data_IF_214323094055
#
_entry.id   IF_214323094055
#
_cell.length_a   1.000
_cell.length_b   1.000
_cell.length_c   1.000
_cell.angle_alpha   90.00
_cell.angle_beta   90.00
_cell.angle_gamma   90.00
#
_symmetry.space_group_name_H-M   'P 1'
#
loop_
_entity.id
_entity.type
_entity.pdbx_description
1 polymer ?
#
# COMPACT_ATOMS: atom_id res chain seq x y z
N UNK A 1 -78.61 39.14 22.91
CA UNK A 1 -78.71 38.63 21.60
C UNK A 1 -77.54 39.77 20.80
N UNK A 2 -76.20 39.34 21.01
CA UNK A 2 -75.03 39.75 19.44
C UNK A 2 -73.82 38.89 19.81
N UNK A 3 -73.29 38.16 19.30
CA UNK A 3 -72.30 36.93 19.51
C UNK A 3 -70.60 37.56 19.50
N UNK A 4 -69.79 37.80 19.99
CA UNK A 4 -68.60 38.27 19.81
C UNK A 4 -67.72 36.88 19.99
N UNK A 5 -67.64 35.91 18.76
CA UNK A 5 -66.70 35.11 18.00
C UNK A 5 -64.92 35.39 18.31
N UNK A 6 -64.09 34.90 19.43
CA UNK A 6 -62.82 35.51 19.41
C UNK A 6 -62.13 34.59 18.95
N UNK A 7 -61.59 34.37 18.14
CA UNK A 7 -60.50 33.50 16.99
C UNK A 7 -59.26 33.50 17.63
N UNK A 8 -58.79 32.10 18.44
CA UNK A 8 -57.34 32.32 18.86
C UNK A 8 -56.40 31.47 17.61
N UNK A 9 -56.09 32.18 17.04
CA UNK A 9 -55.01 31.82 15.85
C UNK A 9 -53.90 31.36 17.02
N UNK A 10 -53.60 29.79 17.01
CA UNK A 10 -52.15 28.81 17.22
C UNK A 10 -51.52 29.02 15.97
N UNK A 11 -50.58 29.84 16.21
CA UNK A 11 -49.35 29.89 16.15
C UNK A 11 -48.37 28.69 15.77
N UNK A 12 -48.66 27.62 15.73
CA UNK A 12 -47.62 26.54 15.81
C UNK A 12 -46.11 26.98 15.21
N UNK A 13 -45.39 27.34 16.18
CA UNK A 13 -44.11 27.45 15.30
C UNK A 13 -43.25 26.00 14.57
N UNK A 14 -43.40 26.22 13.53
CA UNK A 14 -42.80 25.22 12.57
C UNK A 14 -41.04 25.72 12.54
N UNK A 15 -40.43 25.16 13.63
CA UNK A 15 -39.05 25.27 13.38
C UNK A 15 -38.47 24.87 12.41
N UNK A 16 -37.60 25.29 12.22
CA UNK A 16 -36.72 24.20 10.47
C UNK A 16 -36.13 22.64 10.37
N UNK A 17 -37.21 22.13 10.39
CA UNK A 17 -37.02 20.48 10.36
C UNK A 17 -36.10 20.59 8.99
N UNK A 18 -35.43 21.37 8.29
CA UNK A 18 -34.45 21.17 7.34
C UNK A 18 -32.98 20.66 7.83
N UNK A 19 -32.95 22.28 8.66
CA UNK A 19 -31.44 21.83 8.98
C UNK A 19 -30.85 20.69 9.33
N UNK A 20 -31.45 19.97 10.32
CA UNK A 20 -31.01 18.64 11.16
C UNK A 20 -31.15 17.19 10.03
N UNK A 21 -32.01 17.54 9.06
CA UNK A 21 -31.99 16.13 7.93
C UNK A 21 -30.44 16.70 7.03
N UNK A 22 -30.26 17.95 6.34
CA UNK A 22 -29.13 18.19 5.88
C UNK A 22 -27.71 17.81 6.89
N UNK A 23 -27.71 17.83 7.99
CA UNK A 23 -26.52 17.48 9.14
C UNK A 23 -26.53 16.24 8.91
N UNK A 24 -27.80 15.73 8.86
CA UNK A 24 -27.31 13.89 9.16
C UNK A 24 -27.20 12.99 8.13
N UNK A 25 -27.36 14.06 7.03
CA UNK A 25 -27.33 13.25 5.42
C UNK A 25 -25.45 13.12 5.60
N UNK A 26 -24.87 14.37 5.80
CA UNK A 26 -23.82 14.90 5.68
C UNK A 26 -22.98 13.83 6.45
N UNK A 27 -23.03 13.67 7.78
CA UNK A 27 -22.48 12.82 8.97
C UNK A 27 -22.79 11.42 8.23
N UNK A 28 -23.67 10.74 7.56
CA UNK A 28 -23.84 9.27 7.23
C UNK A 28 -22.77 9.09 5.59
N UNK A 29 -22.73 10.45 5.26
CA UNK A 29 -22.18 10.08 3.45
C UNK A 29 -20.52 10.58 4.21
N UNK A 30 -20.06 11.11 5.13
CA UNK A 30 -19.08 11.12 6.09
C UNK A 30 -18.53 9.64 6.43
N UNK A 31 -19.47 8.98 7.55
CA UNK A 31 -19.16 7.81 7.92
C UNK A 31 -18.84 6.86 6.24
N UNK A 32 -19.57 6.87 5.70
CA UNK A 32 -19.09 5.94 5.13
C UNK A 32 -17.73 6.27 4.17
N UNK A 33 -17.70 7.57 3.66
CA UNK A 33 -16.23 7.98 3.16
C UNK A 33 -15.04 6.95 3.99
N UNK A 34 -15.24 7.75 5.25
CA UNK A 34 -13.77 7.66 5.93
C UNK A 34 -13.76 6.00 5.98
N UNK A 35 -14.97 5.20 6.77
CA UNK A 35 -14.91 3.55 6.72
C UNK A 35 -14.42 3.12 5.46
N UNK A 36 -15.14 3.55 4.01
CA UNK A 36 -14.34 2.95 2.87
C UNK A 36 -12.90 3.10 2.76
N UNK A 37 -12.47 4.09 3.31
CA UNK A 37 -10.97 5.07 3.10
C UNK A 37 -10.28 4.11 3.92
N UNK A 38 -10.65 3.62 5.43
CA UNK A 38 -10.36 2.66 6.45
C UNK A 38 -9.44 1.49 6.00
N UNK A 39 -10.84 0.61 5.17
CA UNK A 39 -10.63 -0.27 4.42
C UNK A 39 -9.42 -0.32 3.02
N UNK A 40 -9.55 0.81 2.32
CA UNK A 40 -8.89 0.58 1.40
C UNK A 40 -7.25 0.97 2.08
N UNK A 41 -7.29 1.92 2.86
CA UNK A 41 -5.87 1.68 3.33
C UNK A 41 -5.13 0.89 4.41
N UNK A 42 -6.29 -0.34 4.95
CA UNK A 42 -5.27 -1.42 5.70
C UNK A 42 -5.21 -2.37 4.24
N UNK A 43 -5.60 -2.37 3.25
CA UNK A 43 -5.77 -3.54 2.43
C UNK A 43 -4.29 -2.88 1.48
N UNK A 44 -4.01 -1.88 1.65
CA UNK A 44 -2.55 -0.86 0.65
C UNK A 44 -1.52 -1.39 1.56
N UNK A 45 -1.86 -0.89 2.80
CA UNK A 45 -0.89 -0.92 4.48
C UNK A 45 -0.36 -2.47 4.09
N UNK A 46 -1.45 -3.82 4.12
CA UNK A 46 -0.74 -5.09 3.98
C UNK A 46 -0.43 -5.35 2.78
N UNK A 47 -0.79 -4.86 1.83
CA UNK A 47 0.02 -5.12 0.50
C UNK A 47 1.38 -5.12 0.17
N UNK A 48 1.95 -3.92 1.04
CA UNK A 48 3.20 -3.47 0.98
C UNK A 48 4.03 -4.79 2.01
N UNK A 49 3.80 -4.83 2.71
CA UNK A 49 4.05 -5.98 4.35
C UNK A 49 5.04 -6.66 4.12
N UNK A 50 4.75 -7.72 2.65
CA UNK A 50 5.93 -8.55 2.45
C UNK A 50 7.48 -7.80 1.77
N UNK A 51 6.95 -6.67 0.99
CA UNK A 51 8.16 -6.23 0.06
C UNK A 51 8.71 -5.66 1.69
N UNK A 52 8.18 -4.77 2.33
CA UNK A 52 8.85 -3.77 3.49
C UNK A 52 9.19 -4.85 4.59
N UNK A 53 8.86 -5.98 4.65
CA UNK A 53 9.26 -6.54 5.99
C UNK A 53 10.81 -7.77 5.40
N UNK A 54 10.61 -7.91 3.69
CA UNK A 54 11.36 -8.81 3.03
C UNK A 54 12.61 -8.52 2.44
N UNK A 55 12.21 -7.02 2.17
CA UNK A 55 13.29 -6.26 1.49
C UNK A 55 13.40 -4.97 1.40
N UNK A 56 12.58 -4.24 2.62
CA UNK A 56 12.63 -2.55 3.22
C UNK A 56 13.92 -2.54 3.59
N UNK A 57 14.38 -1.45 3.35
CA UNK A 57 15.27 -0.36 3.75
C UNK A 57 15.22 0.14 5.21
N UNK A 58 15.69 0.52 5.91
CA UNK A 58 15.38 1.28 7.47
C UNK A 58 14.72 2.24 7.71
N UNK A 59 14.43 3.15 6.17
CA UNK A 59 14.18 4.12 6.03
C UNK A 59 12.80 3.91 5.49
N UNK A 60 12.53 2.66 4.82
CA UNK A 60 11.31 2.50 4.34
C UNK A 60 10.37 1.73 5.50
N UNK A 61 11.42 1.08 6.47
CA UNK A 61 10.82 0.19 7.39
C UNK A 61 10.20 1.93 8.59
N UNK A 62 10.93 2.95 8.74
CA UNK A 62 10.60 3.85 9.84
C UNK A 62 9.12 4.29 9.08
N UNK A 63 9.15 4.64 7.94
CA UNK A 63 8.05 5.37 6.70
C UNK A 63 6.63 4.41 6.95
N UNK A 64 6.52 3.06 7.01
CA UNK A 64 5.68 2.30 7.26
C UNK A 64 5.15 1.85 8.25
N UNK A 65 5.99 2.08 9.48
CA UNK A 65 5.77 2.25 10.81
C UNK A 65 5.11 3.32 10.93
N UNK A 66 5.55 4.43 10.50
CA UNK A 66 4.87 5.82 10.53
C UNK A 66 3.21 5.62 9.91
N UNK A 67 3.16 5.40 9.26
CA UNK A 67 1.81 4.95 8.27
C UNK A 67 0.91 4.32 8.54
N UNK A 68 1.40 3.26 9.72
CA UNK A 68 0.59 2.08 10.61
C UNK A 68 0.01 3.17 11.94
N UNK A 69 1.05 3.97 12.24
CA UNK A 69 1.03 5.03 13.46
C UNK A 69 -0.61 5.77 13.02
N UNK A 70 -0.30 6.34 12.14
CA UNK A 70 -1.71 7.36 11.74
C UNK A 70 -2.53 6.41 11.59
N UNK A 71 -2.88 5.13 10.58
CA UNK A 71 -3.80 4.23 10.03
C UNK A 71 -4.45 3.42 11.41
N UNK A 72 -4.05 3.94 12.55
CA UNK A 72 -4.16 3.68 13.84
C UNK A 72 -5.25 4.52 14.95
N UNK A 73 -4.51 5.73 14.25
CA UNK A 73 -5.03 7.34 15.05
C UNK A 73 -6.27 7.34 13.87
N UNK A 74 -6.11 7.20 12.72
CA UNK A 74 -7.88 7.29 12.10
C UNK A 74 -8.76 6.58 12.58
N UNK A 75 -8.25 5.23 12.82
CA UNK A 75 -9.15 4.45 13.55
C UNK A 75 -10.01 4.34 15.02
N UNK A 76 -9.22 5.30 15.56
CA UNK A 76 -9.37 5.62 16.96
C UNK A 76 -10.18 6.59 16.51
N UNK A 77 -9.40 7.71 16.16
CA UNK A 77 -10.53 8.91 15.69
C UNK A 77 -12.33 8.60 15.16
N UNK A 78 -12.49 7.67 14.14
CA UNK A 78 -13.22 7.17 13.42
C UNK A 78 -14.25 6.31 14.70
N UNK A 79 -13.91 5.43 15.62
CA UNK A 79 -14.32 5.04 16.79
C UNK A 79 -15.07 6.22 17.88
N UNK A 80 -14.23 7.02 18.04
CA UNK A 80 -14.69 8.52 18.84
C UNK A 80 -15.57 9.24 17.88
N UNK A 81 -16.34 8.51 16.85
CA UNK A 81 -16.99 9.37 15.91
C UNK A 81 -16.48 11.06 15.26
N UNK A 82 -15.74 11.06 15.92
CA UNK A 82 -14.38 12.27 15.40
C UNK A 82 -14.06 12.44 13.59
N UNK A 83 -15.38 12.39 13.05
CA UNK A 83 -15.34 11.63 11.72
C UNK A 83 -14.60 13.19 10.35
N UNK A 84 -14.46 14.52 11.23
CA UNK A 84 -13.58 15.32 10.66
C UNK A 84 -12.23 15.08 10.80
N UNK A 85 -11.61 14.76 12.00
CA UNK A 85 -10.34 14.41 12.41
C UNK A 85 -10.50 13.61 11.67
N UNK A 86 -10.56 12.00 12.09
CA UNK A 86 -10.47 11.10 11.54
C UNK A 86 -10.75 10.70 9.53
N UNK A 87 -11.61 12.00 9.04
CA UNK A 87 -10.98 11.94 7.53
C UNK A 87 -9.84 12.91 7.30
N UNK A 88 -9.59 13.82 8.64
CA UNK A 88 -7.93 14.86 7.82
C UNK A 88 -6.71 14.08 8.06
N UNK A 89 -6.65 12.63 9.13
CA UNK A 89 -5.84 11.50 9.18
C UNK A 89 -5.64 10.55 8.21
N UNK A 90 -6.74 10.28 7.80
CA UNK A 90 -7.02 9.31 6.46
C UNK A 90 -5.93 10.00 5.14
N UNK A 91 -6.40 11.19 4.92
CA UNK A 91 -6.07 11.60 4.07
C UNK A 91 -4.53 11.75 4.25
N UNK A 92 -3.76 12.47 5.44
CA UNK A 92 -2.44 11.92 5.71
C UNK A 92 -2.10 10.24 5.57
N UNK A 93 -2.55 9.27 6.36
CA UNK A 93 -2.11 7.98 5.64
C UNK A 93 -2.00 8.02 4.24
N UNK A 94 -3.08 8.39 3.43
CA UNK A 94 -2.44 8.41 1.97
C UNK A 94 -1.43 8.64 1.29
N UNK A 95 -1.27 10.27 1.85
CA UNK A 95 -0.68 11.02 1.36
C UNK A 95 0.94 9.93 1.37
N UNK A 96 1.22 9.61 2.79
CA UNK A 96 2.38 8.41 3.27
C UNK A 96 2.59 7.72 2.37
N UNK A 97 1.40 6.98 2.46
CA UNK A 97 1.40 5.65 1.97
C UNK A 97 1.94 6.03 -0.40
N UNK A 98 1.78 7.30 -0.60
CA UNK A 98 1.84 7.85 -1.73
C UNK A 98 3.42 7.83 -1.83
N UNK A 99 3.93 8.27 -1.09
CA UNK A 99 5.60 8.20 -0.70
C UNK A 99 6.05 6.71 -0.76
N UNK A 100 5.66 6.43 0.13
CA UNK A 100 6.23 5.00 0.17
C UNK A 100 5.97 3.52 -1.02
N UNK A 101 5.05 3.80 -1.49
CA UNK A 101 4.86 3.28 -2.93
C UNK A 101 5.76 3.18 -4.11
N UNK A 102 5.88 5.27 -4.26
CA UNK A 102 7.10 5.76 -5.06
C UNK A 102 8.13 5.16 -4.71
N UNK A 103 8.59 5.50 -3.58
CA UNK A 103 10.13 4.96 -3.81
C UNK A 103 10.01 3.14 -3.32
N UNK A 104 9.24 2.59 -2.84
CA UNK A 104 9.01 1.15 -3.42
C UNK A 104 9.48 0.88 -4.85
N UNK A 105 8.64 1.23 -5.23
CA UNK A 105 8.41 0.84 -7.14
C UNK A 105 9.95 1.33 -7.68
N UNK A 106 10.19 2.59 -7.41
CA UNK A 106 11.69 3.13 -7.74
C UNK A 106 12.46 2.40 -8.03
N UNK A 107 12.90 1.76 -6.58
CA UNK A 107 13.40 1.33 -6.09
C UNK A 107 13.59 -0.46 -6.58
N UNK A 108 12.75 -0.91 -6.88
CA UNK A 108 12.52 -2.50 -7.17
C UNK A 108 12.53 -2.44 -8.88
N UNK A 109 11.98 -1.21 -9.49
CA UNK A 109 12.10 -0.92 -10.97
C UNK A 109 13.97 -1.24 -11.39
N UNK A 110 14.41 -0.43 -10.83
CA UNK A 110 16.03 -0.27 -10.80
C UNK A 110 16.39 -1.27 -10.77
N UNK A 111 16.48 -2.04 -9.69
CA UNK A 111 16.76 -3.40 -9.14
C UNK A 111 16.37 -4.40 -10.55
N UNK A 112 15.35 -4.60 -10.92
CA UNK A 112 14.65 -5.13 -12.17
C UNK A 112 15.57 -5.14 -13.17
N UNK A 113 15.49 -4.10 -13.72
CA UNK A 113 16.06 -3.50 -15.09
C UNK A 113 17.22 -4.07 -15.08
N UNK A 114 18.26 -3.66 -14.00
CA UNK A 114 19.35 -4.19 -14.28
C UNK A 114 19.75 -5.23 -14.18
N UNK A 115 18.76 -6.81 -13.14
CA UNK A 115 18.73 -8.04 -13.50
C UNK A 115 18.42 -8.01 -14.80
N UNK A 116 17.60 -7.78 -15.35
CA UNK A 116 17.21 -8.64 -16.77
C UNK A 116 18.15 -8.05 -17.92
N UNK A 117 18.82 -6.60 -17.86
CA UNK A 117 20.24 -6.41 -18.60
C UNK A 117 20.89 -7.11 -18.56
N UNK A 118 21.96 -7.78 -17.52
CA UNK A 118 22.51 -8.74 -17.55
C UNK A 118 21.87 -10.21 -17.97
N UNK A 119 20.84 -10.26 -18.00
CA UNK A 119 20.43 -11.72 -17.90
C UNK A 119 19.59 -11.66 -19.21
N UNK A 120 19.45 -10.87 -19.67
CA UNK A 120 18.87 -10.91 -21.04
C UNK A 120 20.15 -11.24 -22.03
N UNK A 121 21.45 -10.68 -22.11
CA UNK A 121 22.64 -10.66 -23.16
C UNK A 121 22.92 -12.15 -22.75
N UNK A 122 23.05 -13.00 -21.73
CA UNK A 122 22.81 -14.52 -21.69
C UNK A 122 21.44 -14.95 -22.59
N UNK A 123 20.90 -14.73 -22.19
CA UNK A 123 19.60 -15.45 -23.10
C UNK A 123 19.43 -15.17 -24.55
N UNK A 124 19.75 -14.46 -24.98
CA UNK A 124 19.70 -13.83 -26.38
C UNK A 124 21.02 -15.18 -27.07
N UNK A 125 21.69 -15.71 -26.20
CA UNK A 125 23.13 -15.72 -27.17
C UNK A 125 22.60 -17.87 -27.20
N UNK A 126 21.45 -17.99 -26.32
CA UNK A 126 21.19 -19.13 -26.57
C UNK A 126 20.02 -19.35 -27.03
N UNK A 127 20.03 -20.84 -28.21
CA UNK A 127 18.90 -20.95 -28.90
C UNK A 127 17.56 -21.48 -28.04
N UNK A 128 17.77 -21.86 -26.77
CA UNK A 128 16.37 -22.12 -25.75
C UNK A 128 15.09 -21.15 -25.97
N UNK A 129 13.89 -21.93 -26.26
CA UNK A 129 12.77 -20.88 -26.18
C UNK A 129 12.21 -20.18 -24.94
N UNK A 130 12.50 -21.46 -24.11
CA UNK A 130 11.48 -21.14 -22.72
C UNK A 130 12.28 -19.70 -21.98
N UNK A 131 13.54 -19.67 -21.98
CA UNK A 131 14.33 -18.36 -21.31
C UNK A 131 13.99 -17.05 -21.80
N UNK A 132 14.31 -17.13 -22.96
CA UNK A 132 13.91 -15.71 -24.40
C UNK A 132 12.51 -15.52 -24.09
N UNK A 133 11.09 -16.66 -23.96
CA UNK A 133 10.04 -16.24 -23.11
C UNK A 133 9.78 -15.16 -22.14
N UNK A 134 10.44 -16.39 -21.06
CA UNK A 134 10.37 -15.04 -19.31
C UNK A 134 11.19 -13.71 -19.95
N UNK A 135 12.12 -13.92 -20.76
CA UNK A 135 12.98 -12.72 -20.88
C UNK A 135 11.84 -11.52 -21.38
N UNK A 136 11.46 -12.04 -22.06
CA UNK A 136 10.12 -11.00 -22.86
C UNK A 136 8.86 -10.83 -21.87
N UNK A 137 8.48 -11.87 -21.36
CA UNK A 137 7.43 -11.50 -19.99
C UNK A 137 8.08 -10.93 -18.71
N UNK A 138 9.00 -11.08 -18.28
CA UNK A 138 9.23 -9.47 -17.82
C UNK A 138 9.49 -8.63 -17.84
N UNK A 139 9.81 -8.27 -19.47
CA UNK A 139 10.36 -7.05 -19.74
C UNK A 139 8.90 -5.71 -20.04
N UNK A 140 8.11 -7.12 -20.53
CA UNK A 140 6.41 -7.14 -20.90
C UNK A 140 6.03 -6.33 -19.90
N UNK A 141 6.01 -6.63 -18.53
CA UNK A 141 5.25 -6.79 -17.43
C UNK A 141 6.09 -5.30 -16.34
N UNK A 142 7.09 -5.36 -16.29
CA UNK A 142 8.02 -3.93 -16.20
C UNK A 142 7.45 -2.74 -16.72
N UNK A 143 7.37 -2.69 -18.21
CA UNK A 143 6.81 -1.74 -19.10
C UNK A 143 5.45 -1.02 -18.70
N UNK A 144 4.38 -2.20 -18.42
CA UNK A 144 3.20 -1.82 -17.84
C UNK A 144 3.43 -1.25 -16.25
N UNK A 145 4.43 -1.53 -15.72
CA UNK A 145 4.34 -1.35 -14.24
C UNK A 145 4.57 0.62 -14.48
N UNK A 146 5.94 0.52 -15.32
CA UNK A 146 6.28 1.56 -15.50
C UNK A 146 5.16 2.74 -16.41
N UNK A 147 4.21 2.24 -17.13
CA UNK A 147 3.36 2.80 -17.68
C UNK A 147 2.37 3.51 -16.35
N UNK A 148 2.08 2.13 -15.47
CA UNK A 148 1.03 2.99 -14.43
C UNK A 148 1.21 3.61 -13.44
N UNK A 149 3.25 3.49 -13.09
CA UNK A 149 3.57 4.84 -12.33
C UNK A 149 3.27 5.85 -12.97
N UNK A 150 3.67 6.02 -14.17
CA UNK A 150 3.47 7.28 -15.13
C UNK A 150 2.41 8.33 -15.02
N UNK A 151 1.01 7.37 -15.06
CA UNK A 151 0.14 7.46 -14.81
C UNK A 151 -0.09 7.82 -13.41
N UNK A 152 0.17 7.29 -12.71
CA UNK A 152 -0.01 7.90 -10.79
C UNK A 152 0.50 9.10 -10.66
N UNK A 153 1.39 9.50 -11.00
CA UNK A 153 2.30 10.87 -10.79
C UNK A 153 2.04 12.02 -11.90
N UNK A 154 1.26 11.35 -13.26
CA UNK A 154 0.64 12.69 -14.09
C UNK A 154 -1.09 13.23 -13.33
N UNK A 155 -1.92 12.03 -12.58
CA UNK A 155 -2.67 12.28 -11.78
C UNK A 155 -2.76 13.22 -10.78
N UNK A 156 -3.57 14.47 -10.72
CA UNK A 156 -3.93 15.46 -10.19
C UNK A 156 -3.67 15.14 -8.28
N UNK A 157 -3.39 16.13 -7.97
CA UNK A 157 -2.31 15.56 -5.98
C UNK A 157 -3.87 15.31 -5.51
N UNK A 158 -4.65 16.04 -5.48
CA UNK A 158 -6.11 15.66 -4.84
C UNK A 158 -6.82 14.27 -4.58
N UNK A 159 -6.38 13.23 -5.90
CA UNK A 159 -6.83 12.44 -5.89
C UNK A 159 -6.42 11.21 -5.33
N UNK A 160 -5.70 11.14 -4.38
CA UNK A 160 -4.80 10.42 -3.98
C UNK A 160 -5.51 8.62 -4.12
N UNK A 161 -6.73 8.33 -3.92
CA UNK A 161 -7.23 6.99 -3.64
C UNK A 161 -6.92 6.17 -5.29
N UNK A 162 -7.17 7.19 -6.33
CA UNK A 162 -6.68 6.67 -7.80
C UNK A 162 -5.36 6.82 -7.91
N UNK A 163 -4.51 7.36 -6.98
CA UNK A 163 -2.65 7.41 -7.05
C UNK A 163 -2.36 6.00 -6.48
N UNK A 164 -3.24 5.66 -5.63
CA UNK A 164 -2.64 4.42 -4.86
C UNK A 164 -3.06 3.31 -5.26
N UNK A 165 -4.38 2.96 -6.16
CA UNK A 165 -4.82 1.85 -6.92
C UNK A 165 -3.89 1.96 -7.69
N UNK A 166 -3.46 2.70 -8.52
CA UNK A 166 -2.37 2.82 -10.30
C UNK A 166 -0.89 2.26 -9.33
N UNK A 167 -0.65 3.04 -8.02
CA UNK A 167 0.45 2.70 -7.52
C UNK A 167 0.49 0.71 -6.79
N UNK A 168 -0.51 0.39 -7.09
CA UNK A 168 -0.91 -1.01 -6.36
C UNK A 168 -0.61 -1.43 -7.50
N UNK A 169 -1.18 -1.32 -8.89
CA UNK A 169 -1.04 -2.58 -10.08
C UNK A 169 0.46 -2.48 -9.97
N UNK A 170 1.03 -1.23 -10.41
CA UNK A 170 2.13 -1.30 -10.57
C UNK A 170 3.78 -2.42 -9.58
N UNK A 171 2.94 -1.94 -7.99
CA UNK A 171 3.75 -3.24 -7.34
C UNK A 171 3.20 -4.77 -8.25
N UNK A 172 2.20 -4.71 -7.89
CA UNK A 172 1.68 -6.66 -8.39
C UNK A 172 2.24 -6.65 -10.01
N UNK A 173 2.84 -5.61 -11.02
CA UNK A 173 3.39 -5.85 -11.83
C UNK A 173 4.72 -5.97 -12.23
N UNK A 174 5.52 -5.01 -11.08
CA UNK A 174 7.17 -5.54 -10.51
C UNK A 174 6.76 -6.66 -10.28
N UNK A 175 6.17 -7.43 -8.93
CA UNK A 175 6.27 -8.44 -8.45
C UNK A 175 6.13 -9.87 -9.44
N UNK A 176 5.55 -9.23 -10.31
CA UNK A 176 5.20 -10.17 -11.56
C UNK A 176 6.26 -10.64 -12.53
N UNK A 177 6.76 -9.26 -12.80
CA UNK A 177 8.38 -9.28 -13.35
C UNK A 177 9.60 -9.74 -13.11
N UNK A 178 9.52 -9.77 -11.30
CA UNK A 178 10.86 -10.27 -10.83
C UNK A 178 10.11 -11.82 -10.74
N UNK A 179 9.31 -12.45 -10.83
CA UNK A 179 9.19 -14.05 -10.72
C UNK A 179 10.10 -14.70 -12.32
N UNK A 180 10.03 -14.18 -12.69
CA UNK A 180 10.42 -14.11 -14.39
C UNK A 180 11.88 -13.94 -13.94
N UNK A 181 12.16 -13.05 -13.41
CA UNK A 181 13.72 -12.49 -13.34
C UNK A 181 14.33 -14.04 -12.27
N UNK A 182 13.97 -14.61 -11.40
CA UNK A 182 13.69 -15.39 -10.36
C UNK A 182 14.43 -16.72 -11.54
N UNK A 183 13.23 -17.10 -12.23
CA UNK A 183 12.94 -18.19 -13.17
C UNK A 183 14.60 -18.25 -14.14
N UNK A 184 14.71 -16.65 -14.87
CA UNK A 184 15.74 -16.58 -15.53
C UNK A 184 17.85 -16.86 -14.52
N UNK A 185 17.16 -16.14 -13.02
CA UNK A 185 18.58 -16.24 -12.40
C UNK A 185 18.83 -17.82 -11.95
N UNK A 186 17.62 -18.87 -12.09
CA UNK A 186 17.69 -20.17 -11.45
C UNK A 186 18.00 -21.13 -13.31
N UNK A 187 18.00 -20.20 -14.51
CA UNK A 187 18.66 -21.07 -15.25
C UNK A 187 20.46 -20.74 -15.25
N UNK A 188 20.62 -19.49 -15.42
CA UNK A 188 22.05 -19.10 -15.81
C UNK A 188 22.60 -18.52 -14.58
N UNK A 189 22.34 -18.66 -13.32
CA UNK A 189 22.92 -18.28 -12.04
C UNK A 189 22.77 -19.46 -11.28
N UNK A 190 22.33 -20.45 -11.42
CA UNK A 190 22.69 -21.56 -10.05
C UNK A 190 23.98 -22.39 -10.37
N UNK A 191 23.73 -22.44 -9.11
CA UNK A 191 25.57 -23.00 -8.63
C UNK A 191 25.02 -25.23 -8.93
N UNK A 192 24.09 -25.48 -9.29
CA UNK A 192 23.52 -26.76 -9.46
C UNK A 192 22.45 -26.69 -11.24
N UNK A 193 22.15 -27.63 -12.00
CA UNK A 193 21.06 -27.20 -12.61
C UNK A 193 19.83 -27.37 -12.31
N UNK A 194 18.89 -27.13 -12.65
CA UNK A 194 17.86 -26.73 -11.68
C UNK A 194 16.80 -27.89 -12.54
N UNK A 195 15.93 -28.20 -11.63
CA UNK A 195 14.95 -29.14 -12.62
C UNK A 195 13.79 -28.62 -13.30
N UNK A 196 13.71 -28.56 -14.78
CA UNK A 196 12.94 -27.69 -15.55
C UNK A 196 11.39 -27.61 -14.98
N UNK A 197 10.85 -28.72 -14.59
CA UNK A 197 9.47 -28.72 -14.97
C UNK A 197 8.50 -28.24 -13.45
N UNK A 198 8.88 -27.30 -12.10
CA UNK A 198 8.30 -26.76 -11.40
C UNK A 198 8.15 -25.63 -11.44
N UNK A 199 6.81 -25.60 -11.24
CA UNK A 199 6.22 -23.53 -11.73
C UNK A 199 5.52 -23.60 -10.33
N UNK A 200 5.28 -23.82 -9.61
CA UNK A 200 4.31 -23.80 -7.94
C UNK A 200 5.63 -22.91 -7.44
N UNK A 201 4.59 -22.42 -6.32
CA UNK A 201 5.61 -21.69 -5.18
C UNK A 201 6.81 -23.21 -4.69
N UNK A 202 5.56 -23.50 -3.78
CA UNK A 202 6.75 -24.94 -3.21
C UNK A 202 7.45 -25.44 -3.97
N UNK A 203 7.72 -25.64 -5.56
CA UNK A 203 8.70 -26.26 -5.97
C UNK A 203 9.62 -25.60 -6.38
N UNK A 204 9.29 -24.28 -6.73
CA UNK A 204 10.18 -23.12 -6.72
C UNK A 204 11.35 -22.81 -6.01
N UNK A 205 10.96 -22.57 -4.39
CA UNK A 205 11.29 -22.17 -3.12
C UNK A 205 12.38 -23.79 -2.98
N UNK A 206 11.92 -24.95 -3.56
CA UNK A 206 12.44 -25.98 -3.25
C UNK A 206 13.91 -25.84 -4.25
N UNK A 207 13.99 -25.33 -5.33
CA UNK A 207 14.96 -25.70 -6.16
C UNK A 207 15.95 -24.36 -5.62
N UNK A 208 15.05 -23.20 -5.22
CA UNK A 208 16.32 -21.80 -4.78
C UNK A 208 17.00 -22.68 -3.69
N UNK A 209 16.30 -23.24 -2.80
CA UNK A 209 17.20 -24.04 -1.50
C UNK A 209 18.11 -24.48 -1.84
N UNK A 210 17.97 -25.48 -3.39
CA UNK A 210 18.94 -26.82 -3.81
C UNK A 210 19.94 -26.25 -4.42
N UNK A 211 19.80 -25.23 -5.50
CA UNK A 211 20.16 -25.10 -6.62
C UNK A 211 21.16 -23.71 -7.11
N UNK A 212 20.08 -22.76 -5.93
CA UNK A 212 20.97 -21.50 -5.92
C UNK A 212 21.31 -21.44 -4.26
N UNK A 213 22.24 -22.26 -3.69
CA UNK A 213 22.68 -22.52 -2.23
C UNK A 213 23.39 -21.21 -2.03
N UNK A 214 24.42 -21.12 -2.90
CA UNK A 214 25.32 -19.43 -2.08
C UNK A 214 24.20 -18.56 -2.47
N UNK A 215 23.07 -17.80 -2.34
CA UNK A 215 22.16 -16.87 -2.79
C UNK A 215 20.88 -17.40 -2.40
N UNK A 216 21.03 -18.69 -1.78
CA UNK A 216 19.37 -19.00 -1.28
C UNK A 216 18.44 -17.85 -0.24
N UNK A 217 18.91 -17.23 0.84
CA UNK A 217 18.32 -16.46 1.40
C UNK A 217 17.98 -15.10 0.45
N UNK A 218 18.31 -14.54 -0.47
CA UNK A 218 18.24 -13.75 -0.80
C UNK A 218 16.83 -13.93 -2.09
N UNK A 219 16.73 -15.18 -2.85
CA UNK A 219 16.04 -15.65 -3.87
C UNK A 219 14.70 -15.85 -2.89
N UNK A 220 14.79 -16.49 -1.76
CA UNK A 220 13.73 -17.00 -1.22
C UNK A 220 13.36 -16.19 -0.60
N UNK A 221 14.07 -14.49 -0.18
CA UNK A 221 13.28 -13.55 0.20
C UNK A 221 12.02 -12.92 -0.96
N UNK A 222 13.06 -12.89 -2.45
CA UNK A 222 12.30 -12.34 -3.14
C UNK A 222 11.36 -13.09 -3.51
N UNK A 223 11.28 -14.82 -3.32
CA UNK A 223 10.20 -15.68 -3.92
C UNK A 223 8.86 -15.30 -3.06
N UNK A 224 9.06 -15.22 -1.89
CA UNK A 224 8.34 -15.01 -1.16
C UNK A 224 7.73 -13.66 -1.18
N UNK A 225 8.36 -12.38 -1.31
CA UNK A 225 7.78 -10.86 -1.67
C UNK A 225 6.81 -11.11 -2.58
N UNK A 226 7.35 -11.57 -4.33
CA UNK A 226 6.69 -11.69 -5.00
C UNK A 226 5.32 -12.63 -5.04
N UNK A 227 4.91 -13.48 -4.14
CA UNK A 227 3.49 -14.08 -3.97
C UNK A 227 2.93 -13.50 -2.70
N UNK A 228 3.53 -11.92 -2.14
CA UNK A 228 2.79 -11.61 -0.63
C UNK A 228 3.20 -12.08 0.38
N UNK A 229 4.08 -12.92 0.73
CA UNK A 229 4.43 -13.50 1.55
C UNK A 229 5.74 -12.63 3.00
N UNK A 230 5.34 -13.14 3.57
CA UNK A 230 6.72 -12.40 4.87
C UNK A 230 7.88 -13.74 4.70
N UNK A 231 8.89 -13.44 4.67
CA UNK A 231 9.76 -14.90 4.22
C UNK A 231 10.38 -14.89 6.23
N UNK A 232 10.48 -15.78 7.06
CA UNK A 232 11.06 -15.28 8.42
C UNK A 232 10.20 -15.48 9.26
N UNK A 233 8.50 -15.46 8.98
CA UNK A 233 7.56 -14.94 10.02
C UNK A 233 7.42 -13.64 10.36
N UNK A 234 8.47 -12.65 10.00
CA UNK A 234 8.61 -11.24 10.64
C UNK A 234 7.33 -10.58 9.69
N UNK A 235 6.66 -10.12 10.59
CA UNK A 235 5.16 -8.98 9.91
C UNK A 235 5.06 -8.09 10.90
N UNK A 236 5.71 -7.23 10.13
CA UNK A 236 5.89 -5.59 10.09
C UNK A 236 4.42 -4.88 10.40
N UNK A 237 3.62 -5.34 9.87
CA UNK A 237 2.05 -4.95 10.13
C UNK A 237 1.43 -5.20 11.52
N UNK A 238 1.31 -6.45 11.77
CA UNK A 238 0.76 -7.15 12.67
C UNK A 238 2.01 -6.88 13.74
N UNK A 239 2.88 -6.44 14.22
CA UNK A 239 3.68 -5.99 15.16
C UNK A 239 3.49 -4.08 15.34
N UNK A 240 3.80 -3.22 14.51
CA UNK A 240 3.43 -2.28 14.66
C UNK A 240 1.91 -1.69 14.79
N UNK A 241 0.77 -3.23 14.44
CA UNK A 241 -0.48 -2.65 15.05
C UNK A 241 -0.90 -2.70 15.89
N UNK A 242 0.26 -3.90 16.62
CA UNK A 242 -0.25 -4.47 18.35
C UNK A 242 0.13 -3.59 19.26
N UNK A 243 1.24 -2.88 18.81
CA UNK A 243 2.24 -2.15 19.88
C UNK A 243 2.72 -0.72 18.74
N UNK A 244 1.38 0.19 18.67
CA UNK A 244 2.31 1.16 17.45
C UNK A 244 3.18 2.46 18.22
N UNK A 245 3.07 2.79 19.48
CA UNK A 245 4.02 3.38 20.03
C UNK A 245 3.74 5.21 19.44
N UNK A 246 2.09 5.09 19.71
CA UNK A 246 1.72 6.57 19.17
C UNK A 246 2.19 7.92 19.66
N UNK A 247 3.09 7.63 20.50
CA UNK A 247 3.87 8.85 20.98
C UNK A 247 4.89 9.57 20.26
N UNK A 248 5.40 8.86 19.20
CA UNK A 248 6.12 8.40 18.55
C UNK A 248 5.83 9.82 17.00
N UNK A 249 4.48 9.76 17.38
CA UNK A 249 3.95 10.81 16.26
C UNK A 249 4.62 12.16 16.94
N UNK A 250 4.39 12.61 18.12
CA UNK A 250 5.10 13.82 18.50
C UNK A 250 6.24 14.36 17.96
N UNK A 251 6.82 13.40 17.61
CA UNK A 251 8.33 13.73 16.78
C UNK A 251 8.18 13.44 15.16
N UNK A 252 8.75 14.54 14.53
CA UNK A 252 8.89 14.55 12.89
C UNK A 252 9.47 13.31 12.45
N UNK A 253 9.14 13.05 11.36
CA UNK A 253 10.00 11.60 10.70
C UNK A 253 11.00 12.48 9.04
N UNK A 254 11.55 13.61 9.76
CA UNK A 254 12.23 14.02 8.53
C UNK A 254 11.73 15.33 8.40
N UNK A 255 11.56 15.23 7.13
CA UNK A 255 10.52 16.59 6.02
C UNK A 255 9.69 15.94 5.65
N UNK A 256 9.34 14.23 5.89
CA UNK A 256 8.54 13.59 5.42
C UNK A 256 6.79 14.21 5.88
N UNK A 257 7.19 13.79 7.40
CA UNK A 257 6.02 14.10 8.24
C UNK A 257 6.26 14.89 9.57
N UNK A 258 5.21 15.54 9.48
CA UNK A 258 5.47 16.83 10.56
C UNK A 258 4.89 15.82 12.15
N UNK A 259 5.27 16.69 13.26
CA UNK A 259 5.48 16.18 14.15
C UNK A 259 3.08 16.74 14.77
N UNK A 260 2.87 15.14 15.27
CA UNK A 260 1.33 15.51 15.22
C UNK A 260 1.10 15.74 16.64
N UNK A 261 0.65 16.22 17.41
CA UNK A 261 0.36 16.52 19.38
C UNK A 261 -1.34 16.78 19.14
N UNK A 262 -1.66 15.24 19.76
CA UNK A 262 -2.78 14.89 20.04
C UNK A 262 -3.49 16.27 21.25
N UNK A 263 -2.39 16.72 22.09
CA UNK A 263 -3.20 17.38 23.33
C UNK A 263 -3.08 18.74 22.66
N UNK A 264 -2.37 19.24 21.37
CA UNK A 264 -2.44 20.57 20.58
C UNK A 264 -4.23 20.61 19.67
N UNK A 265 -4.16 19.18 19.29
CA UNK A 265 -5.63 19.27 18.42
C UNK A 265 -6.74 18.64 19.17
N UNK A 266 -6.79 18.73 20.76
CA UNK A 266 -7.94 18.49 21.80
C UNK A 266 -7.92 20.13 21.99
N UNK A 267 -7.35 20.40 22.08
CA UNK A 267 -7.61 21.89 22.79
C UNK A 267 -7.81 23.35 21.64
N UNK A 268 -7.96 22.64 20.43
CA UNK A 268 -8.42 23.26 19.25
C UNK A 268 -10.34 23.16 19.14
N UNK A 269 -11.04 22.31 20.08
CA UNK A 269 -12.69 22.38 20.11
C UNK A 269 -13.04 23.40 20.91
#
# INVERSE_FOLDING_TARGET
MRAVFGITIYVVLSGPFSVFADYASNGATHLVRVERGIKTNEFLIQALNSTISNLGSEANKALYKRIIQHHVETNQLYFQFDLEKSYSELKRTQDLLVILYSNVIESSRKTIRGELDSLGQKAIREAETKPKKHLEMAYRELSAAEQKKTISDNTRPYLQPIKLELLYESLKLLKQSRKYVVLLSMKYLSDFPPDPETEDFTGILNEINRAMFSRKDEFAKIHFDNHFHTYSGENLYDSYWQDPALEELEKPLGEIDSAYSRARRNAKR
#
